data_IF_272501756307
#
_entry.id   IF_272501756307
#
_cell.length_a   1.000
_cell.length_b   1.000
_cell.length_c   1.000
_cell.angle_alpha   90.00
_cell.angle_beta   90.00
_cell.angle_gamma   90.00
#
_symmetry.space_group_name_H-M   'P 1'
#
loop_
_entity.id
_entity.type
_entity.pdbx_description
1 polymer ?
#
# COMPACT_ATOMS: atom_id res chain seq x y z
N UNK A 1 -29.14 9.45 69.11
CA UNK A 1 -28.00 8.13 68.16
C UNK A 1 -28.47 8.53 66.90
N UNK A 2 -29.54 9.69 66.42
CA UNK A 2 -30.38 9.63 65.04
C UNK A 2 -29.59 10.93 64.27
N UNK A 3 -28.96 11.92 65.04
CA UNK A 3 -28.12 12.75 64.09
C UNK A 3 -27.02 12.07 63.00
N UNK A 4 -26.40 10.70 63.67
CA UNK A 4 -25.59 10.16 62.94
C UNK A 4 -26.25 9.18 61.67
N UNK A 5 -27.02 8.67 61.89
CA UNK A 5 -28.15 8.11 60.90
C UNK A 5 -28.23 8.69 59.99
N UNK A 6 -28.95 9.85 60.55
CA UNK A 6 -29.83 10.70 59.33
C UNK A 6 -28.63 11.58 58.74
N UNK A 7 -27.42 11.93 59.00
CA UNK A 7 -26.11 12.64 57.85
C UNK A 7 -25.86 11.36 57.26
N UNK A 8 -25.65 10.45 57.91
CA UNK A 8 -25.26 8.92 57.21
C UNK A 8 -26.46 8.29 55.99
N UNK A 9 -27.17 8.52 56.07
CA UNK A 9 -28.58 8.48 54.91
C UNK A 9 -28.76 9.34 54.09
N UNK A 10 -27.93 10.57 54.47
CA UNK A 10 -27.96 11.57 53.41
C UNK A 10 -26.67 11.62 52.83
N UNK A 11 -25.59 11.44 53.12
CA UNK A 11 -24.35 10.79 52.41
C UNK A 11 -24.39 10.20 51.50
N UNK A 12 -25.26 8.86 52.12
CA UNK A 12 -24.98 7.65 50.76
C UNK A 12 -26.04 7.79 49.26
N UNK A 13 -27.06 8.60 49.58
CA UNK A 13 -28.25 9.36 48.88
C UNK A 13 -27.75 10.11 47.48
N UNK A 14 -26.54 11.35 48.55
CA UNK A 14 -25.82 12.07 47.82
C UNK A 14 -24.22 11.64 46.86
N UNK A 15 -24.24 10.44 47.46
CA UNK A 15 -23.23 9.55 46.48
C UNK A 15 -23.97 8.24 45.46
N UNK A 16 -25.12 8.20 45.83
CA UNK A 16 -25.95 7.26 44.14
C UNK A 16 -26.22 8.36 43.54
N UNK A 17 -26.53 9.60 43.91
CA UNK A 17 -27.04 10.37 42.31
C UNK A 17 -26.08 10.87 41.45
N UNK A 18 -24.74 11.19 42.57
CA UNK A 18 -23.17 11.52 42.15
C UNK A 18 -22.94 10.50 41.05
N UNK A 19 -22.89 9.41 41.50
CA UNK A 19 -22.19 7.83 40.93
C UNK A 19 -23.51 7.55 39.32
N UNK A 20 -24.66 8.05 39.52
CA UNK A 20 -25.52 7.99 38.41
C UNK A 20 -25.29 8.64 37.46
N UNK A 21 -24.96 9.71 37.98
CA UNK A 21 -24.98 11.51 37.22
C UNK A 21 -22.81 11.08 36.35
N UNK A 22 -22.43 10.33 36.95
CA UNK A 22 -21.24 10.69 36.56
C UNK A 22 -21.10 9.65 35.50
N UNK A 23 -21.55 8.65 35.47
CA UNK A 23 -21.68 6.98 34.76
C UNK A 23 -22.36 7.08 33.60
N UNK A 24 -23.65 8.21 33.74
CA UNK A 24 -24.35 8.51 33.16
C UNK A 24 -23.72 9.62 31.43
N UNK A 25 -23.10 10.39 32.28
CA UNK A 25 -22.07 11.58 31.60
C UNK A 25 -21.16 10.81 30.47
N UNK A 26 -20.29 9.47 31.21
CA UNK A 26 -19.14 9.10 31.04
C UNK A 26 -19.47 7.63 29.75
N UNK A 27 -20.75 7.65 30.22
CA UNK A 27 -21.49 6.86 28.74
C UNK A 27 -21.49 7.44 27.81
N UNK A 28 -22.15 8.39 28.05
CA UNK A 28 -22.57 9.87 26.85
C UNK A 28 -21.30 9.97 26.22
N UNK A 29 -20.51 10.32 26.68
CA UNK A 29 -18.55 10.44 26.09
C UNK A 29 -18.06 9.32 25.62
N UNK A 30 -18.35 8.36 25.95
CA UNK A 30 -18.03 6.74 25.05
C UNK A 30 -18.68 6.51 24.11
N UNK A 31 -19.88 7.21 24.20
CA UNK A 31 -20.90 6.76 22.71
C UNK A 31 -20.33 8.35 21.77
N UNK A 32 -20.13 9.32 22.18
CA UNK A 32 -20.15 10.45 21.10
C UNK A 32 -18.54 10.05 20.80
N UNK A 33 -17.42 9.26 21.09
CA UNK A 33 -16.20 8.97 20.73
C UNK A 33 -16.14 7.90 19.57
N UNK A 34 -17.08 7.00 19.95
CA UNK A 34 -17.50 6.16 18.77
C UNK A 34 -18.05 6.79 17.57
N UNK A 35 -18.71 7.66 17.26
CA UNK A 35 -19.42 8.16 16.45
C UNK A 35 -17.97 8.98 15.39
N UNK A 36 -16.67 8.78 15.59
CA UNK A 36 -16.29 9.72 14.53
C UNK A 36 -16.28 9.02 12.86
N UNK A 37 -16.24 9.60 11.89
CA UNK A 37 -16.26 8.85 10.78
C UNK A 37 -14.92 8.54 10.27
N UNK A 38 -14.79 7.52 10.11
CA UNK A 38 -13.42 7.34 9.72
C UNK A 38 -13.53 7.65 7.77
N UNK A 39 -12.72 9.24 7.77
CA UNK A 39 -12.98 9.70 6.69
C UNK A 39 -12.58 8.97 5.69
N UNK A 40 -12.69 9.22 3.96
CA UNK A 40 -12.42 8.64 2.71
C UNK A 40 -11.21 9.17 2.63
N UNK A 41 -9.81 8.49 2.80
CA UNK A 41 -9.09 8.52 2.70
C UNK A 41 -8.39 8.22 1.24
N UNK A 42 -7.71 9.51 0.22
CA UNK A 42 -7.24 8.96 -0.50
C UNK A 42 -5.82 8.57 -0.55
N UNK A 43 -5.12 7.25 -0.45
CA UNK A 43 -3.71 6.93 -0.20
C UNK A 43 -3.07 6.85 -1.68
N UNK A 44 -2.46 8.46 -2.16
CA UNK A 44 -1.32 8.67 -2.98
C UNK A 44 0.21 7.50 -2.97
N UNK A 45 0.33 7.17 -3.56
CA UNK A 45 1.83 6.49 -3.94
C UNK A 45 2.25 6.19 -4.54
N UNK A 46 3.94 7.04 -4.98
CA UNK A 46 4.50 7.35 -5.78
C UNK A 46 5.42 5.93 -6.39
N UNK A 47 4.60 5.33 -7.68
CA UNK A 47 5.18 4.47 -8.23
C UNK A 47 6.30 4.42 -9.14
N UNK A 48 6.96 5.92 -9.46
CA UNK A 48 7.92 6.05 -10.82
C UNK A 48 8.82 5.06 -9.94
N UNK A 49 9.52 5.64 -8.91
CA UNK A 49 10.33 4.91 -7.96
C UNK A 49 10.86 3.82 -8.26
N UNK A 50 9.67 2.72 -8.13
CA UNK A 50 10.04 1.30 -8.01
C UNK A 50 9.73 1.01 -9.68
N UNK A 51 9.18 1.39 -10.67
CA UNK A 51 8.89 0.96 -11.68
C UNK A 51 10.72 1.52 -12.57
N UNK A 52 10.96 2.73 -11.76
CA UNK A 52 12.62 2.95 -12.37
C UNK A 52 13.97 1.98 -11.96
N UNK A 53 13.69 1.38 -10.26
CA UNK A 53 14.45 0.40 -10.09
C UNK A 53 14.05 -0.66 -10.52
N UNK A 54 13.28 -1.65 -11.18
CA UNK A 54 12.73 -2.47 -12.20
C UNK A 54 13.48 -2.00 -13.20
N UNK A 55 13.28 -1.01 -14.22
CA UNK A 55 14.15 -0.90 -15.18
C UNK A 55 15.53 -0.79 -15.53
N UNK A 56 16.35 -0.20 -14.52
CA UNK A 56 17.71 -0.35 -14.13
C UNK A 56 18.07 -1.41 -14.25
N UNK A 57 17.48 -2.70 -13.29
CA UNK A 57 17.86 -3.84 -13.13
C UNK A 57 17.86 -4.65 -14.85
N UNK A 58 17.24 -4.50 -15.32
CA UNK A 58 17.14 -4.81 -17.24
C UNK A 58 18.10 -3.85 -17.72
N UNK A 59 18.20 -2.95 -17.69
CA UNK A 59 19.29 -1.95 -18.59
C UNK A 59 20.59 -2.32 -18.29
N UNK A 60 20.85 -3.09 -17.10
CA UNK A 60 22.09 -4.08 -16.61
C UNK A 60 22.25 -5.10 -17.38
N UNK A 61 21.21 -5.25 -17.94
CA UNK A 61 21.78 -6.91 -18.39
C UNK A 61 21.77 -6.23 -20.48
N UNK A 62 21.08 -5.01 -20.90
CA UNK A 62 20.87 -4.72 -22.00
C UNK A 62 22.55 -3.74 -22.76
N UNK A 63 23.01 -3.17 -21.83
CA UNK A 63 23.32 -1.99 -21.59
C UNK A 63 25.05 -2.23 -21.25
N UNK A 64 26.01 -2.08 -22.10
CA UNK A 64 28.02 -2.19 -21.11
C UNK A 64 27.37 -1.14 -19.88
N UNK A 65 27.83 -1.64 -18.92
CA UNK A 65 28.43 -0.76 -17.72
C UNK A 65 28.65 0.50 -17.75
N UNK A 66 29.55 1.62 -18.83
CA UNK A 66 29.39 2.68 -19.20
C UNK A 66 28.27 3.45 -19.52
N UNK A 67 27.48 2.82 -20.56
CA UNK A 67 26.28 3.57 -20.74
C UNK A 67 25.25 3.48 -20.18
N UNK A 68 25.10 2.36 -19.06
CA UNK A 68 24.49 2.60 -17.91
C UNK A 68 24.80 3.92 -16.97
N UNK A 69 25.89 4.02 -16.46
CA UNK A 69 26.48 5.03 -15.71
C UNK A 69 25.96 6.44 -16.22
N UNK A 70 26.04 6.84 -17.68
CA UNK A 70 25.92 8.13 -18.54
C UNK A 70 24.47 8.12 -18.10
N UNK A 71 23.57 7.10 -18.43
CA UNK A 71 22.29 7.08 -18.72
C UNK A 71 21.51 7.68 -16.88
N UNK A 72 21.91 6.80 -16.25
CA UNK A 72 21.54 7.26 -14.49
C UNK A 72 21.85 8.67 -14.20
N UNK A 73 23.25 9.38 -15.35
CA UNK A 73 23.66 10.67 -14.57
C UNK A 73 22.04 11.63 -15.35
N UNK A 74 21.83 11.59 -17.30
CA UNK A 74 21.49 12.23 -17.84
C UNK A 74 19.79 12.26 -17.51
N UNK A 75 19.51 10.73 -17.07
CA UNK A 75 17.92 10.81 -16.90
C UNK A 75 17.15 10.74 -18.42
N UNK A 76 18.30 10.35 -19.72
CA UNK A 76 17.68 10.36 -20.92
C UNK A 76 17.05 8.85 -21.11
N UNK A 77 15.91 8.60 -21.91
CA UNK A 77 15.33 7.50 -22.36
C UNK A 77 16.68 6.76 -23.15
N UNK A 78 17.17 5.58 -23.15
CA UNK A 78 18.09 4.93 -24.42
C UNK A 78 17.49 5.47 -25.43
N UNK A 79 18.11 5.35 -25.81
CA UNK A 79 18.47 5.73 -27.50
C UNK A 79 18.80 4.19 -27.95
N UNK A 80 17.77 3.47 -28.49
CA UNK A 80 17.61 2.25 -29.44
C UNK A 80 18.84 1.52 -29.61
N UNK A 81 19.27 0.88 -28.69
CA UNK A 81 20.33 -0.23 -29.75
C UNK A 81 19.72 -0.90 -30.38
N UNK A 82 20.75 -2.72 -30.76
CA UNK A 82 19.81 -3.81 -31.53
C UNK A 82 18.40 -3.81 -31.30
N UNK A 83 17.31 -4.30 -31.63
CA UNK A 83 16.39 -4.69 -31.11
C UNK A 83 16.51 -6.05 -30.48
N UNK A 84 15.51 -6.31 -29.15
CA UNK A 84 15.55 -7.25 -28.02
C UNK A 84 14.45 -7.75 -28.53
N UNK A 85 14.33 -9.22 -28.20
CA UNK A 85 13.45 -9.97 -27.77
C UNK A 85 13.43 -10.09 -26.83
N UNK A 86 12.35 -10.09 -25.99
CA UNK A 86 11.43 -10.69 -24.53
C UNK A 86 11.22 -11.57 -24.47
N UNK A 87 11.08 -12.93 -23.73
CA UNK A 87 10.81 -13.82 -23.38
C UNK A 87 9.98 -14.23 -22.21
N UNK A 88 9.15 -13.90 -22.06
CA UNK A 88 8.53 -14.47 -21.08
C UNK A 88 7.38 -15.58 -20.91
N UNK A 89 7.68 -16.25 -19.81
CA UNK A 89 7.30 -17.86 -19.37
C UNK A 89 5.85 -17.57 -18.20
N UNK A 90 4.72 -18.06 -18.45
CA UNK A 90 3.53 -17.73 -18.20
C UNK A 90 3.05 -18.48 -18.39
N UNK A 91 3.17 -19.05 -16.82
CA UNK A 91 2.07 -20.97 -16.11
C UNK A 91 0.55 -20.11 -15.36
N UNK A 92 -0.60 -20.59 -16.36
CA UNK A 92 -1.61 -20.20 -16.05
C UNK A 92 -1.98 -21.22 -14.96
N UNK A 93 -2.68 -20.91 -13.74
CA UNK A 93 -3.55 -22.17 -12.85
C UNK A 93 -4.82 -20.99 -12.81
N UNK A 94 -5.92 -22.34 -12.05
CA UNK A 94 -7.24 -21.34 -11.96
C UNK A 94 -7.12 -20.32 -10.81
N UNK A 95 -6.28 -20.25 -9.92
CA UNK A 95 -6.23 -19.22 -8.94
C UNK A 95 -5.60 -18.07 -9.79
N UNK A 96 -4.96 -17.81 -10.79
CA UNK A 96 -4.69 -16.43 -11.69
C UNK A 96 -2.89 -16.36 -10.77
N UNK A 97 -2.33 -17.30 -9.86
CA UNK A 97 -1.68 -17.12 -9.39
C UNK A 97 -0.32 -16.05 -9.74
N UNK A 98 -0.13 -16.62 -10.46
CA UNK A 98 1.01 -15.85 -11.63
C UNK A 98 1.10 -14.99 -12.20
N UNK A 99 -0.23 -13.77 -12.59
CA UNK A 99 -0.97 -12.64 -12.72
C UNK A 99 -0.17 -11.86 -12.10
N UNK A 100 0.06 -12.05 -10.93
CA UNK A 100 0.90 -11.25 -9.95
C UNK A 100 2.31 -10.63 -10.38
N UNK A 101 3.26 -11.77 -10.47
CA UNK A 101 4.50 -11.67 -11.01
C UNK A 101 4.37 -11.34 -12.60
N UNK A 102 3.36 -11.90 -13.82
CA UNK A 102 3.35 -11.10 -14.83
C UNK A 102 3.76 -10.00 -14.97
N UNK A 103 2.52 -9.17 -14.27
CA UNK A 103 1.98 -7.81 -13.88
C UNK A 103 3.37 -7.13 -13.97
N UNK A 104 4.36 -7.64 -12.81
CA UNK A 104 5.34 -6.93 -12.65
C UNK A 104 6.38 -7.12 -13.69
N UNK A 105 7.01 -8.07 -14.18
CA UNK A 105 7.71 -8.09 -15.51
C UNK A 105 7.01 -7.32 -16.82
N UNK A 106 6.03 -7.13 -16.90
CA UNK A 106 5.39 -6.41 -18.07
C UNK A 106 5.54 -5.28 -17.52
N UNK A 107 5.49 -4.49 -16.83
CA UNK A 107 5.25 -3.23 -15.99
C UNK A 107 7.51 -3.09 -16.01
N UNK A 108 8.40 -3.72 -15.78
CA UNK A 108 9.61 -3.51 -16.08
C UNK A 108 10.38 -3.80 -17.41
N UNK A 109 9.83 -4.43 -18.59
CA UNK A 109 9.71 -4.65 -19.61
C UNK A 109 9.38 -3.22 -20.49
N UNK A 110 8.13 -2.67 -20.20
CA UNK A 110 7.32 -1.09 -20.48
C UNK A 110 8.41 -0.33 -20.27
N UNK A 111 9.16 0.12 -19.07
CA UNK A 111 9.57 0.91 -18.78
C UNK A 111 11.12 0.74 -19.43
N UNK A 112 11.54 -0.15 -20.11
CA UNK A 112 12.50 -0.07 -20.74
C UNK A 112 12.99 -0.17 -22.63
N UNK A 113 11.91 -0.64 -22.73
CA UNK A 113 11.57 -1.36 -24.43
C UNK A 113 11.47 -0.13 -25.03
N UNK A 114 12.77 -0.28 -26.61
CA UNK A 114 12.60 0.90 -26.97
C UNK A 114 11.63 0.60 -28.16
N UNK A 115 11.86 1.91 -29.34
CA UNK A 115 10.79 1.19 -30.48
C UNK A 115 11.56 0.08 -31.31
N UNK A 116 11.12 -1.13 -31.77
CA UNK A 116 11.54 -2.11 -32.42
C UNK A 116 11.66 -3.27 -31.85
N UNK A 117 11.96 -3.20 -30.23
CA UNK A 117 11.58 -4.82 -29.27
C UNK A 117 10.28 -5.40 -29.56
N UNK A 118 10.85 -6.36 -29.17
CA UNK A 118 9.25 -7.19 -29.64
C UNK A 118 9.55 -8.43 -28.11
N UNK A 119 8.07 -8.37 -27.64
CA UNK A 119 7.82 -9.22 -26.30
C UNK A 119 6.95 -10.77 -26.91
N UNK A 120 7.61 -11.73 -26.50
CA UNK A 120 6.89 -13.02 -26.75
C UNK A 120 6.39 -13.93 -25.44
N UNK A 121 5.63 -14.38 -25.10
CA UNK A 121 4.88 -15.09 -24.10
C UNK A 121 4.88 -16.40 -24.27
N UNK A 122 5.44 -17.22 -24.04
CA UNK A 122 5.01 -18.55 -23.76
C UNK A 122 4.25 -19.09 -22.48
N UNK A 123 2.72 -19.49 -23.06
CA UNK A 123 1.58 -19.56 -22.17
C UNK A 123 1.12 -21.46 -22.06
N UNK A 124 1.64 -21.42 -21.15
CA UNK A 124 1.09 -22.75 -20.65
C UNK A 124 -0.09 -22.62 -19.45
N UNK A 125 -1.37 -23.56 -19.77
CA UNK A 125 -2.10 -23.78 -18.97
C UNK A 125 -2.18 -24.69 -18.23
N UNK A 126 -2.43 -25.02 -16.85
CA UNK A 126 -2.67 -26.27 -16.03
C UNK A 126 -3.96 -26.45 -15.72
#
# INVERSE_FOLDING_TARGET
MDILHDALGFAARGFIVFATIALTVLFCVAVLRRRRPRGSWLRVKPLNKQIEALGDALRGNLMKRRELRRLRRKRKKVEAGRPNVFVLDFKGDLFATAVRNLREEVTAITAVAGKGDEVVVRLESA
#
